data_IF_229403382095
#
_entry.id   IF_229403382095
#
_cell.length_a   1.000
_cell.length_b   1.000
_cell.length_c   1.000
_cell.angle_alpha   90.00
_cell.angle_beta   90.00
_cell.angle_gamma   90.00
#
_symmetry.space_group_name_H-M   'P 1'
#
loop_
_entity.id
_entity.type
_entity.pdbx_description
1 polymer ?
#
# COMPACT_ATOMS: atom_id res chain seq x y z
N UNK A 1 -4.71 -10.78 1.21
CA UNK A 1 -4.34 -9.83 0.17
C UNK A 1 -5.32 -8.89 -0.25
N UNK A 2 -6.81 -8.86 -0.29
CA UNK A 2 -7.69 -7.67 0.51
C UNK A 2 -6.93 -6.56 1.19
N UNK A 3 -7.02 -7.17 2.24
CA UNK A 3 -6.49 -5.76 3.43
C UNK A 3 -5.34 -5.62 3.53
N UNK A 4 -4.51 -6.33 3.05
CA UNK A 4 -3.27 -5.50 2.97
C UNK A 4 -2.89 -4.34 1.73
N UNK A 5 -3.89 -4.78 0.28
CA UNK A 5 -4.04 -3.31 -0.60
C UNK A 5 -4.42 -2.22 -0.24
N UNK A 6 -5.71 -2.30 0.93
CA UNK A 6 -6.41 -1.55 1.38
C UNK A 6 -5.63 -0.46 2.12
N UNK A 7 -5.37 -1.38 3.36
CA UNK A 7 -4.11 -0.80 3.92
C UNK A 7 -2.89 0.46 3.41
N UNK A 8 -2.07 -0.17 2.29
CA UNK A 8 -1.51 0.45 1.60
C UNK A 8 -2.16 1.36 1.00
N UNK A 9 -3.25 1.44 0.02
CA UNK A 9 -4.16 2.36 -0.16
C UNK A 9 -4.11 3.72 0.29
N UNK A 10 -4.89 3.33 1.57
CA UNK A 10 -4.97 4.28 2.58
C UNK A 10 -3.77 4.85 3.19
N UNK A 11 -2.58 4.22 3.45
CA UNK A 11 -1.67 4.77 4.17
C UNK A 11 -1.31 6.00 2.67
N UNK A 12 -0.26 6.78 2.84
CA UNK A 12 0.28 7.90 2.29
C UNK A 12 1.59 7.61 2.91
N UNK A 13 2.33 6.80 1.78
CA UNK A 13 3.66 6.24 1.71
C UNK A 13 3.99 6.09 0.37
N UNK A 14 5.10 6.45 0.34
CA UNK A 14 6.07 6.66 -1.43
C UNK A 14 6.13 5.16 -1.25
N UNK A 15 5.41 4.23 -2.48
CA UNK A 15 6.01 3.03 -2.79
C UNK A 15 7.56 2.51 -2.43
N UNK A 16 8.78 3.59 -2.53
CA UNK A 16 10.08 3.24 -2.26
C UNK A 16 10.43 2.56 -1.22
N UNK A 17 9.66 3.35 -0.07
CA UNK A 17 9.35 2.53 1.37
C UNK A 17 9.38 1.43 1.29
N UNK A 18 8.09 0.67 1.17
CA UNK A 18 8.42 -0.97 1.24
C UNK A 18 8.72 -1.13 0.26
N UNK A 19 9.42 -1.00 -0.83
CA UNK A 19 10.11 -1.76 -1.54
C UNK A 19 11.35 -1.89 -0.75
N UNK A 20 12.29 -1.03 -0.84
CA UNK A 20 13.30 -0.83 0.36
C UNK A 20 13.47 -2.07 1.67
N UNK A 21 12.00 -1.30 1.80
CA UNK A 21 12.06 -2.46 3.54
C UNK A 21 12.11 -4.16 3.21
N UNK A 22 11.31 -4.52 1.94
CA UNK A 22 11.68 -5.91 1.28
C UNK A 22 13.31 -6.31 1.13
N UNK A 23 13.52 -5.23 0.48
CA UNK A 23 14.92 -5.56 -0.29
C UNK A 23 16.26 -5.64 0.71
N UNK A 24 15.86 -5.07 1.65
CA UNK A 24 16.72 -4.64 3.04
C UNK A 24 16.55 -6.10 3.64
N UNK A 25 15.38 -6.45 3.92
CA UNK A 25 14.82 -7.38 5.70
C UNK A 25 15.33 -9.14 4.87
N UNK A 26 15.42 -9.24 3.34
CA UNK A 26 15.26 -10.07 2.37
C UNK A 26 16.90 -10.46 2.40
N UNK A 27 17.63 -8.91 2.33
CA UNK A 27 19.27 -9.56 1.84
C UNK A 27 19.79 -9.64 3.41
N UNK A 28 19.32 -9.00 4.88
CA UNK A 28 19.72 -9.19 6.17
C UNK A 28 19.16 -11.05 5.87
N UNK A 29 18.51 -11.35 6.11
CA UNK A 29 17.50 -12.84 6.50
C UNK A 29 18.39 -13.82 5.23
N UNK A 30 18.79 -13.59 4.31
CA UNK A 30 19.96 -13.96 3.49
C UNK A 30 20.95 -14.01 3.60
N UNK A 31 22.02 -13.37 4.60
CA UNK A 31 22.98 -13.02 4.97
C UNK A 31 23.01 -14.22 6.62
N UNK A 32 22.02 -14.26 7.33
CA UNK A 32 22.03 -14.45 8.39
C UNK A 32 21.65 -16.41 7.98
N UNK A 33 21.07 -16.82 7.18
CA UNK A 33 20.94 -17.81 6.48
C UNK A 33 21.83 -18.48 5.97
N UNK A 34 22.91 -18.06 5.21
CA UNK A 34 23.79 -18.64 4.19
C UNK A 34 24.60 -19.09 4.47
N UNK A 35 25.07 -19.70 6.07
CA UNK A 35 25.92 -20.75 6.18
C UNK A 35 24.60 -22.16 6.41
N UNK A 36 23.89 -21.53 6.67
CA UNK A 36 23.09 -23.05 6.63
C UNK A 36 22.04 -23.51 5.63
N UNK A 37 22.20 -22.48 4.81
CA UNK A 37 20.91 -22.79 3.63
C UNK A 37 20.87 -24.46 2.84
N UNK A 38 22.14 -24.80 2.47
CA UNK A 38 22.68 -25.78 2.01
C UNK A 38 22.15 -26.90 3.20
N UNK A 39 21.69 -27.08 4.42
CA UNK A 39 20.60 -27.93 5.18
C UNK A 39 19.63 -27.56 4.97
N UNK A 40 18.98 -26.81 4.63
CA UNK A 40 17.50 -26.23 4.90
C UNK A 40 16.58 -26.29 3.14
N UNK A 41 17.70 -26.49 1.93
CA UNK A 41 17.44 -26.42 0.66
C UNK A 41 17.96 -27.87 0.27
N UNK A 42 18.27 -28.80 0.82
CA UNK A 42 18.24 -30.38 0.46
C UNK A 42 18.05 -30.36 -1.42
N UNK A 43 18.83 -30.36 -1.93
CA UNK A 43 18.80 -31.25 -3.35
C UNK A 43 18.38 -30.85 -4.98
N UNK A 44 18.64 -28.96 -5.03
CA UNK A 44 18.56 -28.23 -6.26
C UNK A 44 20.01 -27.86 -7.05
N UNK A 45 20.05 -28.11 -7.91
CA UNK A 45 21.48 -27.29 -8.52
C UNK A 45 21.05 -25.93 -8.27
N UNK A 46 20.05 -24.99 -8.80
CA UNK A 46 19.81 -24.19 -8.69
C UNK A 46 19.20 -23.45 -6.86
N UNK A 47 20.00 -23.93 -6.17
CA UNK A 47 19.61 -24.15 -5.01
C UNK A 47 19.38 -22.37 -4.37
N UNK A 48 20.78 -21.77 -4.53
CA UNK A 48 20.83 -20.33 -4.18
C UNK A 48 19.94 -19.60 -4.57
N UNK A 49 19.63 -19.54 -5.81
CA UNK A 49 19.00 -18.68 -6.19
C UNK A 49 17.35 -18.85 -6.13
N UNK A 50 17.02 -19.73 -5.86
CA UNK A 50 15.37 -20.13 -5.32
C UNK A 50 15.64 -19.85 -4.11
N UNK A 51 16.48 -20.13 -3.06
CA UNK A 51 16.84 -19.79 -1.66
C UNK A 51 16.53 -17.83 -1.23
N UNK A 52 17.41 -17.37 -2.36
CA UNK A 52 17.26 -15.87 -2.02
C UNK A 52 16.07 -15.24 -2.61
N UNK A 53 15.39 -15.60 -3.72
CA UNK A 53 14.05 -15.22 -4.01
C UNK A 53 13.33 -15.86 -2.61
N UNK A 54 13.15 -17.14 -2.33
CA UNK A 54 12.27 -17.37 -0.77
C UNK A 54 12.87 -16.49 0.05
N UNK A 55 13.79 -15.78 0.82
CA UNK A 55 14.58 -14.99 1.40
C UNK A 55 14.08 -13.46 1.48
N UNK A 56 14.32 -13.27 -0.36
CA UNK A 56 13.67 -11.84 -0.14
C UNK A 56 12.31 -11.65 -0.11
N UNK A 57 11.44 -12.48 -1.42
CA UNK A 57 10.33 -12.48 -1.57
C UNK A 57 9.23 -12.93 -0.10
N UNK A 58 9.90 -13.83 0.82
CA UNK A 58 9.09 -14.82 2.12
C UNK A 58 9.43 -13.26 3.00
N UNK A 59 10.43 -13.23 3.89
CA UNK A 59 11.07 -12.71 4.98
C UNK A 59 10.84 -10.86 4.51
N UNK A 60 11.08 -10.29 3.29
CA UNK A 60 10.88 -8.97 2.90
C UNK A 60 9.40 -8.63 3.20
N UNK A 61 8.76 -9.70 2.36
CA UNK A 61 7.05 -9.30 2.66
C UNK A 61 6.37 -9.52 4.05
N UNK A 62 6.93 -10.43 4.70
CA UNK A 62 7.06 -10.44 6.44
C UNK A 62 6.62 -9.24 6.75
N UNK A 63 8.31 -8.78 6.46
CA UNK A 63 8.32 -7.30 7.55
C UNK A 63 7.83 -6.77 6.61
N UNK A 64 7.50 -6.55 5.61
CA UNK A 64 6.76 -5.45 5.01
C UNK A 64 5.62 -5.50 5.51
N UNK A 65 4.58 -6.39 5.67
CA UNK A 65 3.32 -6.69 6.38
C UNK A 65 2.95 -6.59 7.60
N UNK A 66 4.21 -6.69 8.13
CA UNK A 66 4.36 -6.13 9.64
C UNK A 66 4.24 -4.38 9.94
N UNK A 67 5.34 -4.03 9.25
CA UNK A 67 5.34 -2.68 9.16
C UNK A 67 3.97 -2.43 8.86
N UNK A 68 3.72 -2.30 7.71
CA UNK A 68 2.37 -1.71 7.20
C UNK A 68 0.49 -1.71 8.24
N UNK A 69 0.99 -3.16 8.64
CA UNK A 69 0.46 -3.17 9.76
C UNK A 69 0.20 -2.81 10.87
N UNK A 70 1.44 -2.58 11.56
CA UNK A 70 2.08 -1.89 12.77
C UNK A 70 1.50 -0.09 12.22
N UNK A 71 2.10 0.62 11.53
CA UNK A 71 1.60 1.61 11.13
C UNK A 71 0.71 2.11 11.08
N UNK A 72 -0.75 1.21 10.71
CA UNK A 72 -1.88 1.41 10.38
C UNK A 72 -3.07 1.69 11.34
N UNK A 73 -2.80 0.13 12.45
CA UNK A 73 -3.53 -0.01 13.64
C UNK A 73 -3.23 0.44 14.60
N UNK A 74 -1.51 0.70 15.08
CA UNK A 74 -1.23 1.63 16.31
C UNK A 74 -1.41 3.24 15.83
N UNK A 75 -2.51 3.25 14.72
CA UNK A 75 -2.16 4.96 14.59
C UNK A 75 -3.07 5.87 16.01
N UNK A 76 -2.74 7.14 16.01
CA UNK A 76 -2.78 7.90 16.75
C UNK A 76 -4.06 8.29 16.17
N UNK A 77 -5.03 8.48 17.09
CA UNK A 77 -6.68 8.81 17.63
C UNK A 77 -6.75 10.35 17.02
N UNK A 78 -5.97 11.17 16.78
CA UNK A 78 -6.14 12.46 16.63
C UNK A 78 -6.64 12.57 14.94
N UNK A 79 -7.34 13.03 14.47
CA UNK A 79 -7.80 13.21 13.58
C UNK A 79 -7.70 14.67 12.60
N UNK A 80 -7.22 14.76 11.78
CA UNK A 80 -7.53 15.79 10.92
C UNK A 80 -8.13 15.62 9.69
N UNK A 81 -8.85 16.72 9.39
CA UNK A 81 -10.03 16.96 8.05
C UNK A 81 -9.54 18.16 7.20
N UNK A 82 -9.11 17.66 6.13
CA UNK A 82 -8.02 19.08 4.57
C UNK A 82 -8.79 18.33 3.71
N UNK A 83 -9.08 19.10 2.89
CA UNK A 83 -9.32 19.01 1.19
C UNK A 83 -8.86 19.75 0.65
N UNK A 84 -8.71 19.30 -0.45
CA UNK A 84 -7.61 19.25 -1.67
C UNK A 84 -8.36 19.01 -3.00
N UNK A 85 -7.94 20.03 -4.17
CA UNK A 85 -8.10 20.05 -5.45
C UNK A 85 -7.70 18.86 -6.07
N UNK A 86 -8.55 18.43 -7.09
CA UNK A 86 -8.70 17.10 -7.70
C UNK A 86 -7.75 17.32 -8.34
N UNK A 87 -6.70 16.95 -9.05
CA UNK A 87 -5.43 17.05 -9.89
C UNK A 87 -5.99 16.43 -11.30
N UNK A 88 -6.27 15.05 -11.18
CA UNK A 88 -6.02 14.27 -11.98
C UNK A 88 -7.33 13.05 -11.67
N UNK A 89 -7.78 12.81 -12.77
CA UNK A 89 -8.70 11.73 -12.58
C UNK A 89 -8.61 10.39 -13.83
N UNK A 90 -8.47 9.22 -13.31
CA UNK A 90 -8.31 8.28 -14.02
C UNK A 90 -9.67 7.01 -13.69
N UNK A 91 -9.97 5.87 -14.04
CA UNK A 91 -10.75 4.69 -13.75
C UNK A 91 -9.35 4.04 -13.41
N UNK A 92 -10.29 2.61 -12.70
CA UNK A 92 -9.80 1.29 -12.17
C UNK A 92 -10.62 0.34 -12.46
N UNK A 93 -10.78 -0.63 -12.96
CA UNK A 93 -11.59 -2.48 -13.01
C UNK A 93 -11.89 -2.72 -11.57
N UNK A 94 -13.14 -2.22 -11.14
CA UNK A 94 -13.82 -3.03 -9.89
C UNK A 94 -13.57 -4.72 -9.65
N UNK A 95 -13.21 -4.73 -8.44
CA UNK A 95 -13.26 -6.30 -7.99
C UNK A 95 -14.44 -6.78 -7.52
N UNK A 96 -14.32 -8.62 -7.38
CA UNK A 96 -15.59 -8.80 -6.28
C UNK A 96 -16.31 -8.28 -5.89
N UNK A 97 -16.02 -7.69 -4.80
CA UNK A 97 -16.45 -7.03 -3.67
C UNK A 97 -17.66 -5.64 -4.13
N UNK A 98 -16.36 -4.61 -5.44
CA UNK A 98 -16.84 -3.13 -5.65
C UNK A 98 -17.82 -3.41 -7.74
N UNK A 99 -17.80 -4.59 -7.56
CA UNK A 99 -18.73 -4.97 -9.03
C UNK A 99 -17.95 -5.49 -9.74
N UNK A 100 -17.69 -7.04 -10.37
CA UNK A 100 -17.33 -7.37 -11.35
C UNK A 100 -17.09 -6.56 -12.30
N UNK A 101 -16.17 -6.09 -13.39
CA UNK A 101 -16.53 -4.97 -14.21
C UNK A 101 -16.58 -4.04 -14.17
N UNK A 102 -17.43 -3.37 -13.03
CA UNK A 102 -17.92 -2.12 -12.98
C UNK A 102 -16.12 -0.53 -12.85
N UNK A 103 -16.34 -0.32 -13.38
CA UNK A 103 -15.26 1.00 -13.31
C UNK A 103 -15.37 1.91 -12.30
N UNK A 104 -14.53 2.08 -11.52
CA UNK A 104 -14.11 2.75 -10.07
C UNK A 104 -13.72 4.12 -10.64
N UNK A 105 -14.11 5.04 -10.17
CA UNK A 105 -13.82 6.56 -10.33
C UNK A 105 -12.02 6.72 -9.11
N UNK A 106 -10.61 7.10 -9.72
CA UNK A 106 -9.47 7.21 -8.98
C UNK A 106 -9.35 8.48 -9.52
N UNK A 107 -8.71 9.29 -8.56
CA UNK A 107 -8.83 10.95 -8.44
C UNK A 107 -7.48 10.87 -7.41
N UNK A 108 -6.36 12.00 -8.33
CA UNK A 108 -5.52 11.74 -7.63
C UNK A 108 -5.22 13.50 -7.19
N UNK A 109 -4.65 13.70 -5.99
CA UNK A 109 -4.66 14.98 -5.22
C UNK A 109 -3.03 15.03 -5.59
N UNK A 110 -2.81 16.35 -4.73
CA UNK A 110 -1.32 16.61 -4.41
C UNK A 110 -1.33 16.59 -2.68
N UNK A 111 -0.60 15.54 -2.37
CA UNK A 111 -0.62 15.82 -0.23
C UNK A 111 0.84 15.98 -0.31
N UNK A 112 1.28 16.97 0.48
CA UNK A 112 2.75 16.95 0.84
C UNK A 112 4.02 17.34 -0.10
N UNK A 113 2.66 17.47 -1.01
CA UNK A 113 4.69 17.59 -2.27
C UNK A 113 4.03 16.30 -3.20
N UNK A 114 3.73 15.23 -2.93
CA UNK A 114 3.59 13.81 -3.33
C UNK A 114 2.10 13.33 -3.74
N UNK A 115 2.34 12.74 -5.54
CA UNK A 115 0.93 12.52 -6.10
C UNK A 115 0.04 11.51 -4.96
N UNK A 116 -1.00 11.34 -4.64
CA UNK A 116 -1.93 10.37 -3.93
C UNK A 116 -3.02 10.23 -4.87
N UNK A 117 -3.41 8.79 -5.30
CA UNK A 117 -4.45 8.53 -6.12
C UNK A 117 -5.76 7.69 -5.07
N UNK A 118 -6.80 8.54 -4.75
CA UNK A 118 -7.66 7.77 -4.19
C UNK A 118 -9.01 7.14 -5.19
N UNK A 119 -9.34 6.10 -4.65
CA UNK A 119 -10.33 5.38 -5.33
C UNK A 119 -11.47 4.79 -4.38
N UNK A 120 -13.07 5.69 -5.09
CA UNK A 120 -13.88 5.54 -4.80
C UNK A 120 -14.98 4.56 -5.34
N UNK A 121 -16.10 4.66 -4.42
CA UNK A 121 -17.02 3.64 -5.11
C UNK A 121 -17.88 3.81 -6.87
N UNK A 122 -18.05 2.97 -7.42
CA UNK A 122 -18.49 2.94 -8.86
C UNK A 122 -19.23 3.90 -8.94
N UNK A 123 -20.63 4.37 -7.67
CA UNK A 123 -21.56 5.03 -7.99
C UNK A 123 -20.92 6.56 -8.25
N UNK A 124 -19.49 6.86 -7.83
CA UNK A 124 -19.39 8.39 -8.42
C UNK A 124 -18.71 8.16 -9.53
N UNK A 125 -18.76 7.26 -10.43
CA UNK A 125 -17.88 7.20 -11.87
C UNK A 125 -18.78 7.83 -12.71
N UNK A 126 -20.08 7.95 -12.92
CA UNK A 126 -21.01 8.74 -13.96
C UNK A 126 -20.47 10.17 -13.67
N UNK A 127 -20.53 10.28 -12.73
CA UNK A 127 -20.41 12.16 -12.23
C UNK A 127 -19.16 12.75 -11.98
N UNK A 128 -17.32 11.86 -12.51
CA UNK A 128 -16.93 11.79 -11.62
C UNK A 128 -16.29 13.54 -12.31
N UNK A 129 -16.69 14.22 -13.61
CA UNK A 129 -16.15 15.46 -13.80
C UNK A 129 -16.38 16.22 -13.34
N UNK A 130 -17.71 16.39 -12.63
CA UNK A 130 -18.55 17.47 -11.70
C UNK A 130 -17.78 17.93 -10.54
N UNK A 131 -16.78 16.99 -10.00
CA UNK A 131 -16.55 16.64 -8.09
C UNK A 131 -14.97 17.80 -8.75
N UNK A 132 -14.80 18.55 -8.02
CA UNK A 132 -13.74 19.39 -7.91
C UNK A 132 -12.59 19.12 -7.11
N UNK A 133 -12.55 18.94 -6.00
CA UNK A 133 -12.35 18.91 -4.43
C UNK A 133 -12.39 17.24 -4.10
N UNK A 134 -12.21 16.85 -3.23
CA UNK A 134 -11.48 15.97 -2.06
C UNK A 134 -11.71 16.17 -0.56
N UNK A 135 -12.58 15.89 0.16
CA UNK A 135 -12.59 16.35 1.96
C UNK A 135 -12.37 14.60 2.40
N UNK A 136 -11.08 14.15 3.03
CA UNK A 136 -10.88 13.63 3.80
C UNK A 136 -10.15 13.20 5.45
N UNK A 137 -10.02 12.49 6.11
CA UNK A 137 -9.88 12.80 7.71
C UNK A 137 -8.78 11.58 7.04
N UNK A 138 -7.38 12.24 8.17
CA UNK A 138 -6.00 11.80 8.11
C UNK A 138 -6.00 11.92 9.65
N UNK A 139 -5.25 10.27 10.13
CA UNK A 139 -4.43 10.22 11.23
C UNK A 139 -3.00 9.81 10.93
N UNK A 140 -2.74 10.08 11.74
CA UNK A 140 -0.67 10.02 11.92
C UNK A 140 -0.44 8.14 12.56
N UNK A 141 0.01 7.78 11.34
CA UNK A 141 0.46 6.30 11.26
C UNK A 141 1.49 5.95 12.73
N UNK A 142 1.39 4.96 13.42
CA UNK A 142 2.88 4.69 14.32
C UNK A 142 3.94 5.36 13.94
N UNK A 143 4.15 4.63 12.34
CA UNK A 143 5.54 5.08 11.72
C UNK A 143 5.62 6.56 11.94
N UNK A 144 4.70 7.47 12.04
CA UNK A 144 4.65 8.94 11.00
C UNK A 144 3.93 8.99 10.00
N UNK A 145 3.64 7.65 9.03
CA UNK A 145 3.07 7.97 7.45
C UNK A 145 1.01 8.15 8.01
N UNK A 146 0.80 9.10 6.96
CA UNK A 146 -0.34 9.40 6.93
C UNK A 146 -1.79 8.39 6.79
N UNK A 147 -2.42 8.06 7.13
CA UNK A 147 -3.86 7.64 6.74
C UNK A 147 -5.25 7.79 6.53
N UNK A 148 -5.56 8.10 5.48
CA UNK A 148 -6.54 8.68 5.07
C UNK A 148 -7.19 7.45 5.52
N UNK A 149 -8.88 8.52 5.89
CA UNK A 149 -10.14 7.99 6.02
C UNK A 149 -11.32 8.66 5.58
N UNK A 150 -12.44 7.96 5.79
CA UNK A 150 -13.58 8.74 5.04
C UNK A 150 -13.70 9.94 4.41
N UNK A 151 -12.76 9.74 3.24
CA UNK A 151 -13.19 10.41 2.15
C UNK A 151 -14.72 11.24 1.84
N UNK A 152 -14.83 11.98 1.00
CA UNK A 152 -15.91 12.64 0.53
C UNK A 152 -15.53 13.72 -0.64
N UNK A 153 -16.62 13.50 -1.62
CA UNK A 153 -16.19 14.25 -2.80
C UNK A 153 -16.96 15.42 -2.79
N UNK A 154 -16.39 16.67 -3.35
CA UNK A 154 -17.12 18.09 -3.42
C UNK A 154 -17.03 18.74 -5.07
#
# INVERSE_FOLDING_TARGET
MYFQIQIFRNTIINWIIPASLIIAVGIIAYLLDYKNYKETYFHYGTTKLYATLNYLVGYGFIACSIFMFTNYYFADQNVKTESYKIIDRTSIRGTKKSGIGKEQPVFTIKYKGQNKELVFANEYYAKMNFYKSIKFKSRKGFFGFDIVENKILN
#
